data_IF_479033408277
#
_entry.id   IF_479033408277
#
_cell.length_a   1.000
_cell.length_b   1.000
_cell.length_c   1.000
_cell.angle_alpha   90.00
_cell.angle_beta   90.00
_cell.angle_gamma   90.00
#
_symmetry.space_group_name_H-M   'P 1'
#
loop_
_entity.id
_entity.type
_entity.pdbx_description
1 polymer ?
#
# COMPACT_ATOMS: atom_id res chain seq x y z
N UNK A 1 -52.52 24.36 1.13
CA UNK A 1 -51.50 25.88 1.11
C UNK A 1 -50.39 25.81 2.28
N UNK A 2 -49.53 25.32 1.78
CA UNK A 2 -48.04 26.14 2.40
C UNK A 2 -47.39 26.33 0.97
N UNK A 3 -46.33 27.45 1.47
CA UNK A 3 -46.00 27.87 -0.05
C UNK A 3 -44.24 27.96 1.20
N UNK A 4 -43.59 26.69 0.12
CA UNK A 4 -41.94 26.77 0.36
C UNK A 4 -40.92 27.51 -0.24
N UNK A 5 -40.68 29.16 0.13
CA UNK A 5 -39.23 29.87 -0.78
C UNK A 5 -38.64 29.13 -1.16
N UNK A 6 -37.90 28.84 -2.00
CA UNK A 6 -36.24 28.22 -2.19
C UNK A 6 -35.49 29.04 -2.88
N UNK A 7 -34.73 29.90 -2.13
CA UNK A 7 -33.69 31.11 -2.57
C UNK A 7 -32.82 30.09 -3.36
N UNK A 8 -32.38 31.32 -4.40
CA UNK A 8 -31.55 30.93 -5.55
C UNK A 8 -30.15 31.33 -4.86
N UNK A 9 -28.79 30.68 -4.96
CA UNK A 9 -27.01 31.23 -4.84
C UNK A 9 -27.08 32.22 -6.31
N UNK A 10 -25.99 32.95 -5.59
CA UNK A 10 -25.53 33.94 -6.06
C UNK A 10 -24.14 33.50 -7.05
N UNK A 11 -23.56 33.99 -8.42
CA UNK A 11 -22.56 33.51 -8.89
C UNK A 11 -21.21 34.54 -7.75
N UNK A 12 -20.37 33.94 -7.67
CA UNK A 12 -18.68 34.57 -7.42
C UNK A 12 -17.75 34.11 -8.73
N UNK A 13 -17.06 35.56 -8.53
CA UNK A 13 -16.46 36.13 -9.71
C UNK A 13 -14.89 35.11 -10.14
N UNK A 14 -14.96 35.09 -11.52
CA UNK A 14 -13.76 34.63 -12.04
C UNK A 14 -12.63 35.73 -11.36
N UNK A 15 -11.10 34.97 -11.49
CA UNK A 15 -10.28 35.50 -10.90
C UNK A 15 -9.17 34.69 -11.68
N UNK A 16 -8.30 36.19 -12.77
CA UNK A 16 -7.23 35.62 -13.71
C UNK A 16 -5.99 36.00 -13.14
N UNK A 17 -5.51 34.72 -13.94
CA UNK A 17 -3.95 34.08 -13.64
C UNK A 17 -3.16 34.87 -14.52
N UNK A 18 -2.66 35.92 -13.48
CA UNK A 18 -1.07 36.48 -14.55
C UNK A 18 0.40 35.48 -14.76
N UNK A 19 0.65 35.64 -15.74
CA UNK A 19 1.70 34.94 -16.17
C UNK A 19 3.06 35.83 -15.75
N UNK A 20 3.98 34.98 -15.21
CA UNK A 20 5.17 35.81 -14.72
C UNK A 20 6.97 35.39 -15.11
N UNK A 21 7.56 36.26 -15.15
CA UNK A 21 8.53 35.49 -16.30
C UNK A 21 9.48 34.97 -15.48
N UNK A 22 10.67 34.30 -16.20
CA UNK A 22 11.89 33.81 -15.85
C UNK A 22 12.95 34.67 -16.28
N UNK A 23 14.18 34.87 -14.87
CA UNK A 23 15.11 35.00 -14.83
C UNK A 23 16.41 34.44 -15.05
N UNK A 24 17.61 34.72 -16.20
CA UNK A 24 18.52 33.98 -16.78
C UNK A 24 19.64 34.01 -15.07
N UNK A 25 20.26 32.93 -15.75
CA UNK A 25 21.79 33.16 -15.91
C UNK A 25 22.66 33.36 -14.85
N UNK A 26 23.54 32.50 -13.81
CA UNK A 26 25.23 32.58 -13.31
C UNK A 26 25.56 30.95 -13.70
N UNK A 27 26.72 31.07 -14.78
CA UNK A 27 27.85 30.49 -14.42
C UNK A 27 28.64 30.10 -13.16
N UNK A 28 28.35 29.39 -12.45
CA UNK A 28 29.93 28.90 -11.48
C UNK A 28 30.82 27.93 -11.69
N UNK A 29 31.90 28.31 -11.29
CA UNK A 29 32.94 27.76 -12.12
C UNK A 29 33.33 26.95 -11.09
N UNK A 30 33.77 25.17 -11.63
CA UNK A 30 34.32 24.10 -11.65
C UNK A 30 35.76 24.42 -11.03
N UNK A 31 35.77 23.18 -9.67
CA UNK A 31 36.65 23.59 -8.54
C UNK A 31 36.72 21.99 -8.34
N UNK A 32 37.74 21.61 -8.34
CA UNK A 32 38.63 20.39 -8.63
C UNK A 32 38.91 19.31 -7.25
N UNK A 33 38.15 18.58 -7.30
CA UNK A 33 37.95 17.05 -5.73
C UNK A 33 39.42 16.42 -5.73
N UNK A 34 39.62 16.44 -4.82
CA UNK A 34 40.91 15.66 -4.57
C UNK A 34 40.58 13.63 -4.84
N UNK A 35 41.19 13.15 -5.03
CA UNK A 35 41.09 11.66 -5.60
C UNK A 35 41.50 11.08 -3.75
N UNK A 36 41.24 10.35 -3.39
CA UNK A 36 41.99 9.31 -2.19
C UNK A 36 41.79 8.27 -3.11
N UNK A 37 43.38 7.31 -2.59
CA UNK A 37 43.42 6.24 -2.98
C UNK A 37 42.54 4.83 -2.52
N UNK A 38 42.78 3.69 -3.12
CA UNK A 38 41.80 2.42 -2.81
C UNK A 38 42.99 1.34 -2.41
N UNK A 39 42.58 1.26 -0.73
CA UNK A 39 43.49 -0.16 -0.09
C UNK A 39 42.33 -1.03 -0.08
N UNK A 40 43.30 -2.10 -0.97
CA UNK A 40 42.29 -3.69 -1.33
C UNK A 40 42.58 -4.12 0.34
N UNK A 41 41.70 -4.48 0.94
CA UNK A 41 41.84 -5.23 1.89
C UNK A 41 40.93 -6.35 1.69
N UNK A 42 41.22 -7.55 1.36
CA UNK A 42 40.61 -8.89 0.59
C UNK A 42 39.92 -9.28 2.08
N UNK A 43 38.70 -9.54 2.88
CA UNK A 43 38.26 -10.21 3.69
C UNK A 43 36.87 -11.28 2.95
N UNK A 44 37.38 -12.50 2.81
CA UNK A 44 36.94 -13.32 2.53
C UNK A 44 35.75 -13.91 3.69
N UNK A 45 34.45 -13.75 3.64
CA UNK A 45 33.23 -14.32 4.47
C UNK A 45 32.21 -14.81 3.78
N UNK A 46 31.75 -16.10 4.00
CA UNK A 46 31.00 -16.94 3.00
C UNK A 46 29.43 -16.24 3.25
N UNK A 47 28.82 -15.88 1.80
CA UNK A 47 27.53 -15.74 1.55
C UNK A 47 26.23 -16.59 1.67
N UNK A 48 25.72 -17.07 2.86
CA UNK A 48 24.73 -18.04 2.20
C UNK A 48 23.57 -17.58 3.47
N UNK A 49 22.11 -17.75 2.16
CA UNK A 49 20.46 -17.55 3.02
C UNK A 49 20.20 -16.47 3.11
N UNK A 50 20.06 -15.45 1.73
CA UNK A 50 19.28 -14.26 1.50
C UNK A 50 18.91 -14.30 0.16
N UNK A 51 18.56 -15.33 -0.80
CA UNK A 51 18.25 -15.28 -1.79
C UNK A 51 16.70 -16.01 -2.37
N UNK A 52 16.37 -16.72 -1.42
CA UNK A 52 15.04 -17.05 -1.96
C UNK A 52 13.40 -15.74 -1.80
N UNK A 53 14.02 -14.68 -1.11
CA UNK A 53 12.97 -13.69 -1.10
C UNK A 53 12.46 -12.87 -2.45
N UNK A 54 13.54 -13.23 -3.38
CA UNK A 54 13.30 -11.92 -4.52
C UNK A 54 12.82 -12.49 -5.90
N UNK A 55 13.05 -14.06 -5.99
CA UNK A 55 12.24 -14.30 -6.94
C UNK A 55 10.85 -14.89 -7.17
N UNK A 56 9.89 -14.77 -5.87
CA UNK A 56 8.71 -14.66 -6.02
C UNK A 56 7.80 -13.02 -6.33
N UNK A 57 8.77 -12.02 -6.23
CA UNK A 57 7.92 -10.94 -6.74
C UNK A 57 7.54 -10.88 -8.50
N UNK A 58 9.25 -11.35 -8.89
CA UNK A 58 8.87 -11.12 -10.22
C UNK A 58 8.20 -12.49 -11.24
N UNK A 59 7.52 -13.09 -10.75
CA UNK A 59 6.80 -14.37 -11.10
C UNK A 59 5.09 -14.12 -11.00
N UNK A 60 4.78 -13.54 -9.77
CA UNK A 60 3.84 -13.01 -9.51
C UNK A 60 3.40 -11.99 -10.96
N UNK A 61 3.89 -10.77 -11.26
CA UNK A 61 3.55 -9.96 -12.06
C UNK A 61 3.35 -10.47 -13.39
N UNK A 62 4.09 -11.62 -14.02
CA UNK A 62 3.66 -12.37 -14.78
C UNK A 62 2.60 -12.95 -14.97
N UNK A 63 2.36 -13.62 -13.99
CA UNK A 63 0.89 -14.54 -13.99
C UNK A 63 -0.48 -13.70 -14.14
N UNK A 64 -0.25 -12.00 -13.54
CA UNK A 64 -1.49 -10.91 -13.99
C UNK A 64 -1.04 -10.82 -16.04
N UNK A 65 0.17 -10.26 -16.34
CA UNK A 65 0.59 -10.49 -17.77
C UNK A 65 -0.14 -11.34 -18.78
N UNK A 66 -0.22 -12.52 -18.44
CA UNK A 66 -0.39 -13.55 -19.22
C UNK A 66 -1.77 -14.10 -19.12
N UNK A 67 -3.04 -13.68 -17.95
CA UNK A 67 -3.87 -13.53 -17.75
C UNK A 67 -4.56 -12.25 -18.65
N UNK A 68 -4.14 -10.97 -19.01
CA UNK A 68 -4.59 -10.07 -19.79
C UNK A 68 -4.03 -10.49 -21.09
N UNK A 69 -2.86 -11.53 -21.93
CA UNK A 69 -3.11 -11.84 -23.26
C UNK A 69 -4.19 -12.73 -23.60
N UNK A 70 -4.67 -13.11 -22.82
CA UNK A 70 -6.20 -14.25 -22.91
C UNK A 70 -7.11 -13.95 -22.95
N UNK A 71 -7.19 -12.11 -23.09
CA UNK A 71 -8.43 -11.44 -23.36
C UNK A 71 -8.79 -10.82 -24.91
N UNK A 72 -9.70 -11.09 -25.76
CA UNK A 72 -10.07 -10.74 -27.14
C UNK A 72 -10.55 -9.10 -26.81
N UNK A 73 -9.44 -8.15 -27.08
CA UNK A 73 -10.36 -7.19 -27.66
C UNK A 73 -10.69 -6.11 -25.91
N UNK A 74 -9.85 -6.16 -24.76
CA UNK A 74 -10.16 -5.91 -23.72
C UNK A 74 -10.48 -4.31 -23.47
N UNK A 75 -11.68 -3.97 -22.99
CA UNK A 75 -11.73 -2.52 -22.47
C UNK A 75 -10.92 -2.80 -21.46
N UNK A 76 -10.04 -1.60 -21.17
CA UNK A 76 -8.90 -1.39 -20.07
C UNK A 76 -10.04 -0.19 -19.00
N UNK A 77 -10.09 -0.39 -17.55
CA UNK A 77 -10.94 0.61 -16.71
C UNK A 77 -9.39 0.53 -15.74
N UNK A 78 -9.03 2.13 -15.30
CA UNK A 78 -8.34 2.04 -14.09
C UNK A 78 -8.48 3.27 -13.26
N UNK A 79 -7.92 3.24 -11.91
CA UNK A 79 -8.28 4.29 -10.65
C UNK A 79 -7.09 4.29 -10.30
N UNK A 80 -6.68 5.45 -9.51
CA UNK A 80 -5.81 5.86 -8.83
C UNK A 80 -5.87 6.71 -7.66
N UNK A 81 -5.54 6.40 -6.55
CA UNK A 81 -6.02 6.77 -5.32
C UNK A 81 -4.71 7.49 -4.27
N UNK A 82 -4.22 8.76 -3.68
CA UNK A 82 -3.95 8.82 -2.72
C UNK A 82 -4.43 9.12 -1.55
N UNK A 83 -3.73 8.28 -0.47
CA UNK A 83 -4.36 9.19 0.69
C UNK A 83 -3.14 9.33 2.04
N UNK A 84 -3.35 9.79 3.53
CA UNK A 84 -2.80 9.75 4.04
C UNK A 84 -3.59 9.69 5.62
N UNK A 85 -2.91 9.28 6.94
CA UNK A 85 -3.57 8.94 8.01
C UNK A 85 -2.42 9.30 9.20
N UNK A 86 -2.87 10.23 10.03
CA UNK A 86 -1.79 10.34 11.00
C UNK A 86 -2.18 9.46 12.26
N UNK A 87 -0.98 9.14 12.85
CA UNK A 87 -0.81 8.45 13.86
C UNK A 87 -0.39 8.71 15.54
N UNK A 88 -0.46 8.45 16.32
CA UNK A 88 0.24 8.67 17.40
C UNK A 88 1.28 7.88 18.01
N UNK A 89 2.25 7.78 17.51
CA UNK A 89 3.81 7.20 17.59
C UNK A 89 4.44 7.34 18.62
N UNK A 90 4.35 5.97 19.32
CA UNK A 90 4.83 5.64 20.62
C UNK A 90 6.15 5.75 20.93
N UNK A 91 6.89 5.30 20.16
CA UNK A 91 8.19 5.36 19.82
C UNK A 91 9.05 4.05 19.97
N UNK A 92 10.01 3.33 20.42
CA UNK A 92 10.48 2.67 20.45
C UNK A 92 10.65 1.71 20.32
N UNK A 93 10.17 0.07 21.41
CA UNK A 93 9.99 -1.27 20.70
C UNK A 93 7.95 -0.93 20.02
N UNK A 94 7.59 0.24 20.16
CA UNK A 94 5.94 0.16 20.23
C UNK A 94 5.80 1.47 19.11
N UNK A 95 7.23 1.16 18.20
CA UNK A 95 6.88 2.37 17.19
C UNK A 95 6.27 2.53 16.09
N UNK A 96 5.69 3.19 15.38
CA UNK A 96 5.20 2.89 14.13
C UNK A 96 6.08 2.13 13.21
N UNK A 97 7.34 2.07 13.15
CA UNK A 97 8.12 1.28 12.42
C UNK A 97 8.44 0.28 12.59
N UNK A 98 8.20 -0.37 13.96
CA UNK A 98 8.09 -1.50 14.12
C UNK A 98 7.08 -2.06 14.06
N UNK A 99 5.57 -1.25 14.05
CA UNK A 99 4.61 -1.95 13.43
C UNK A 99 4.67 -2.45 11.96
N UNK A 100 5.00 -1.28 10.93
CA UNK A 100 5.27 -1.33 9.90
C UNK A 100 5.86 -2.24 9.07
N UNK A 101 6.63 -2.65 9.99
CA UNK A 101 7.84 -3.91 9.49
C UNK A 101 7.48 -5.31 10.17
N UNK A 102 5.85 -5.64 11.30
CA UNK A 102 5.92 -6.98 11.29
C UNK A 102 5.69 -8.04 10.14
N UNK A 103 5.57 -9.00 10.18
CA UNK A 103 5.73 -9.93 9.50
C UNK A 103 4.38 -10.12 8.95
N UNK A 104 4.64 -10.36 7.43
CA UNK A 104 3.73 -10.03 6.30
C UNK A 104 1.99 -10.85 6.68
N UNK A 105 2.61 -11.98 7.37
CA UNK A 105 1.43 -13.02 7.59
C UNK A 105 0.29 -11.88 8.97
N UNK A 106 0.72 -11.36 9.40
CA UNK A 106 0.12 -10.76 10.41
C UNK A 106 -1.09 -9.47 10.14
N UNK A 107 -1.19 -9.28 8.43
CA UNK A 107 -1.66 -8.54 7.86
C UNK A 107 -3.64 -8.89 7.39
N UNK A 108 -3.32 -9.89 7.60
CA UNK A 108 -5.11 -10.33 7.85
C UNK A 108 -5.99 -10.40 8.88
N UNK A 109 -5.47 -10.22 10.02
CA UNK A 109 -5.96 -9.11 11.40
C UNK A 109 -7.09 -7.70 10.98
N UNK A 110 -6.07 -7.06 9.58
CA UNK A 110 -6.76 -5.55 9.98
C UNK A 110 -8.11 -5.49 9.36
N UNK A 111 -8.95 -6.92 9.13
CA UNK A 111 -10.34 -7.20 8.81
C UNK A 111 -10.85 -8.78 8.72
N UNK A 112 -11.27 -9.34 9.57
CA UNK A 112 -11.75 -10.50 9.73
C UNK A 112 -12.49 -10.78 9.18
N UNK A 113 -13.66 -9.84 8.38
CA UNK A 113 -14.93 -10.06 7.80
C UNK A 113 -14.20 -10.52 6.29
N UNK A 114 -13.63 -9.37 5.98
CA UNK A 114 -13.10 -9.33 4.72
C UNK A 114 -11.80 -10.11 4.59
N UNK A 115 -11.21 -10.41 4.95
CA UNK A 115 -9.58 -10.87 4.98
C UNK A 115 -9.14 -12.30 5.61
N UNK A 116 -9.23 -12.90 4.91
CA UNK A 116 -8.86 -14.84 5.27
C UNK A 116 -7.68 -14.65 4.99
N UNK A 117 -6.75 -15.58 5.58
CA UNK A 117 -5.35 -16.11 5.41
C UNK A 117 -5.47 -17.22 4.74
N UNK A 118 -4.35 -17.07 2.95
CA UNK A 118 -4.17 -18.19 2.32
C UNK A 118 -2.76 -19.00 3.13
N UNK A 119 -2.24 -18.21 3.83
CA UNK A 119 -0.81 -18.92 4.35
C UNK A 119 -0.03 -18.23 3.79
N UNK A 120 1.48 -17.95 4.64
CA UNK A 120 2.43 -17.18 4.56
C UNK A 120 1.82 -15.89 3.84
N UNK A 121 2.43 -15.07 2.82
CA UNK A 121 2.46 -13.42 2.44
C UNK A 121 0.93 -13.27 1.74
N UNK A 122 0.38 -14.20 1.37
CA UNK A 122 -1.04 -14.45 0.51
C UNK A 122 -2.41 -14.59 1.41
N UNK A 123 -3.25 -13.56 0.83
CA UNK A 123 -4.46 -13.40 1.48
C UNK A 123 -6.16 -13.47 0.77
N UNK A 124 -6.92 -13.96 1.19
CA UNK A 124 -8.12 -13.82 0.25
C UNK A 124 -9.17 -12.96 0.89
N UNK A 125 -8.95 -11.31 -0.04
CA UNK A 125 -9.74 -10.45 0.20
C UNK A 125 -11.36 -10.62 -0.23
N UNK A 126 -11.74 -10.65 0.35
CA UNK A 126 -14.06 -11.01 -0.24
C UNK A 126 -13.87 -9.13 0.12
N UNK A 127 -14.51 -8.98 -1.60
CA UNK A 127 -14.84 -7.41 -1.61
C UNK A 127 -16.48 -7.75 -1.44
N UNK A 128 -17.03 -7.07 -0.50
CA UNK A 128 -18.54 -7.07 -0.06
C UNK A 128 -19.42 -6.86 -1.77
N UNK A 129 -20.41 -7.71 -1.51
CA UNK A 129 -21.44 -7.81 -2.55
C UNK A 129 -21.66 -6.42 -3.21
N UNK A 130 -21.20 -5.96 -4.57
CA UNK A 130 -22.37 -4.66 -5.45
C UNK A 130 -23.52 -5.37 -5.83
N UNK A 131 -24.81 -4.73 -5.81
CA UNK A 131 -25.83 -4.53 -6.59
C UNK A 131 -26.10 -3.38 -7.50
N UNK A 132 -26.33 -3.99 -8.52
CA UNK A 132 -26.70 -2.84 -9.96
C UNK A 132 -27.96 -3.40 -10.45
N UNK A 133 -29.15 -2.82 -10.39
CA UNK A 133 -30.83 -3.67 -10.31
C UNK A 133 -30.56 -4.74 -10.07
N UNK A 134 -30.62 -5.78 -11.17
CA UNK A 134 -30.66 -7.40 -11.06
C UNK A 134 -29.38 -7.75 -10.91
N UNK A 135 -28.44 -7.39 -11.36
CA UNK A 135 -27.46 -7.91 -11.31
C UNK A 135 -26.11 -7.34 -10.42
N UNK A 136 -25.83 -8.46 -9.60
CA UNK A 136 -24.61 -8.84 -8.15
C UNK A 136 -23.29 -8.85 -8.85
N UNK A 137 -22.29 -9.08 -8.32
CA UNK A 137 -20.96 -9.35 -8.33
C UNK A 137 -20.24 -9.21 -6.75
N UNK A 138 -19.30 -10.06 -6.65
CA UNK A 138 -18.54 -10.21 -5.55
C UNK A 138 -17.42 -10.99 -5.72
N UNK A 139 -16.80 -9.93 -5.80
CA UNK A 139 -14.86 -10.21 -6.35
C UNK A 139 -14.17 -11.13 -4.91
N UNK A 140 -13.85 -12.18 -5.37
CA UNK A 140 -12.69 -12.71 -4.38
C UNK A 140 -10.75 -12.52 -5.31
N UNK A 141 -10.58 -11.42 -4.42
CA UNK A 141 -9.41 -11.61 -4.93
C UNK A 141 -7.70 -12.34 -3.53
N UNK A 142 -7.16 -12.87 -4.50
CA UNK A 142 -6.04 -12.87 -3.75
C UNK A 142 -4.60 -11.90 -4.27
N UNK A 143 -4.73 -11.41 -2.67
CA UNK A 143 -3.60 -10.42 -2.64
C UNK A 143 -2.15 -10.96 -1.49
N UNK A 144 -1.30 -10.56 -2.26
CA UNK A 144 0.10 -11.31 -1.88
C UNK A 144 0.72 -9.23 -0.68
N UNK A 145 1.28 -9.72 0.34
CA UNK A 145 1.88 -8.83 1.26
C UNK A 145 3.39 -8.84 0.99
N UNK A 146 3.82 -7.89 0.78
CA UNK A 146 5.62 -7.97 0.79
C UNK A 146 5.80 -6.36 1.17
N UNK A 147 7.04 -6.79 2.17
CA UNK A 147 8.01 -5.55 2.88
C UNK A 147 8.79 -5.22 1.89
N UNK A 148 8.69 -3.79 0.92
CA UNK A 148 10.00 -3.58 0.13
C UNK A 148 10.70 -2.51 0.99
N UNK A 149 11.64 -2.10 0.59
CA UNK A 149 12.94 -1.32 0.73
C UNK A 149 14.24 -1.67 0.72
N UNK A 150 14.71 -1.37 0.43
CA UNK A 150 16.53 -1.90 0.31
C UNK A 150 17.18 -1.13 -0.69
N UNK A 151 18.62 -1.02 -0.26
CA UNK A 151 19.45 -0.80 -1.06
C UNK A 151 19.53 0.68 -2.03
N UNK A 152 18.34 1.41 -1.43
CA UNK A 152 17.98 2.81 -1.89
C UNK A 152 16.90 3.54 -1.90
N UNK A 153 15.72 2.68 -1.81
CA UNK A 153 14.56 3.24 -2.32
C UNK A 153 13.71 3.14 -0.45
N UNK A 154 12.43 3.75 -0.32
CA UNK A 154 11.81 4.29 1.18
C UNK A 154 11.47 2.83 1.28
N UNK A 155 11.50 2.46 2.83
CA UNK A 155 10.58 1.81 3.54
C UNK A 155 9.28 1.58 2.78
N UNK A 156 8.80 0.57 2.55
CA UNK A 156 7.40 0.07 2.07
C UNK A 156 6.86 -0.89 2.10
N UNK A 157 5.36 -1.32 2.69
CA UNK A 157 4.53 -1.92 2.60
C UNK A 157 3.73 -2.42 1.25
N UNK A 158 3.75 -3.70 0.08
CA UNK A 158 3.03 -3.45 -0.96
C UNK A 158 2.16 -4.67 -0.98
N UNK A 159 1.18 -4.23 -1.35
CA UNK A 159 -0.06 -5.54 -1.38
C UNK A 159 -0.37 -5.29 -2.76
N UNK A 160 -0.14 -6.26 -3.47
CA UNK A 160 -0.37 -6.89 -5.09
C UNK A 160 -1.64 -7.75 -4.64
N UNK A 161 -2.40 -7.85 -5.75
CA UNK A 161 -3.29 -8.63 -6.48
C UNK A 161 -1.91 -9.78 -7.28
N UNK A 162 -3.00 -11.00 -7.23
CA UNK A 162 -2.20 -11.98 -7.80
C UNK A 162 -3.48 -12.64 -8.64
N UNK A 163 -4.48 -12.96 -7.80
CA UNK A 163 -5.56 -13.64 -9.07
C UNK A 163 -6.88 -12.99 -8.38
N UNK A 164 -7.91 -12.74 -9.44
CA UNK A 164 -9.37 -12.28 -8.60
C UNK A 164 -10.30 -13.16 -9.50
N UNK A 165 -11.54 -13.42 -8.94
CA UNK A 165 -12.33 -14.31 -9.39
C UNK A 165 -13.58 -13.27 -8.97
N UNK A 166 -14.83 -13.27 -9.88
CA UNK A 166 -15.97 -12.84 -9.95
C UNK A 166 -17.08 -13.69 -9.27
N UNK A 167 -17.68 -13.76 -8.60
CA UNK A 167 -19.00 -14.45 -8.16
C UNK A 167 -20.24 -13.55 -8.62
N UNK A 168 -21.70 -13.76 -9.10
CA UNK A 168 -22.47 -13.24 -9.62
C UNK A 168 -23.32 -13.57 -9.97
N UNK A 169 -24.85 -12.91 -9.99
CA UNK A 169 -25.90 -13.31 -11.06
C UNK A 169 -25.57 -13.90 -11.91
N UNK A 170 -26.95 -14.52 -12.78
CA UNK A 170 -26.72 -15.39 -13.25
C UNK A 170 -26.52 -14.58 -14.73
N UNK A 171 -26.67 -13.63 -14.94
CA UNK A 171 -26.52 -12.85 -16.25
C UNK A 171 -25.05 -12.67 -16.04
N UNK A 172 -24.35 -12.33 -15.16
CA UNK A 172 -22.73 -12.56 -14.74
C UNK A 172 -21.98 -13.73 -14.84
N UNK A 173 -22.96 -14.97 -14.58
CA UNK A 173 -22.19 -16.16 -15.10
C UNK A 173 -22.35 -16.70 -16.45
N UNK A 174 -23.67 -16.34 -16.87
CA UNK A 174 -24.48 -16.83 -18.52
C UNK A 174 -22.85 -15.90 -19.54
N UNK A 175 -22.95 -14.92 -19.40
CA UNK A 175 -22.08 -14.15 -19.58
C UNK A 175 -20.08 -14.40 -19.68
N UNK A 176 -19.86 -15.17 -18.81
CA UNK A 176 -18.64 -16.41 -18.51
C UNK A 176 -17.54 -14.61 -17.92
N UNK A 177 -18.09 -13.44 -16.98
CA UNK A 177 -17.07 -12.67 -17.22
C UNK A 177 -16.40 -12.80 -16.14
N UNK A 178 -16.55 -14.18 -15.35
CA UNK A 178 -15.24 -14.16 -14.91
C UNK A 178 -13.77 -14.31 -15.38
N UNK A 179 -14.24 -15.19 -16.32
CA UNK A 179 -13.36 -15.82 -17.61
C UNK A 179 -12.38 -13.99 -18.38
N UNK A 180 -13.49 -13.69 -18.65
CA UNK A 180 -12.98 -12.31 -19.61
C UNK A 180 -12.65 -11.06 -19.37
N UNK A 181 -12.56 -11.06 -17.57
CA UNK A 181 -12.08 -10.48 -16.62
C UNK A 181 -10.82 -9.95 -16.19
N UNK A 182 -9.89 -9.47 -15.72
CA UNK A 182 -8.43 -9.32 -15.42
C UNK A 182 -8.42 -8.20 -14.26
N UNK A 183 -7.90 -8.47 -12.97
CA UNK A 183 -7.82 -7.07 -12.34
C UNK A 183 -6.13 -6.93 -11.68
N UNK A 184 -5.91 -6.03 -11.54
CA UNK A 184 -4.54 -5.50 -11.14
C UNK A 184 -5.20 -4.45 -10.60
N UNK A 185 -4.11 -5.00 -8.46
CA UNK A 185 -4.47 -3.74 -7.59
C UNK A 185 -3.07 -4.21 -7.33
N UNK A 186 -2.70 -2.57 -7.16
CA UNK A 186 -1.17 -2.22 -6.31
C UNK A 186 -1.25 -1.42 -5.06
N UNK A 187 -0.82 -1.55 -4.02
CA UNK A 187 -1.01 -0.59 -3.26
C UNK A 187 0.27 -0.63 -2.66
N UNK A 188 0.95 0.57 -2.81
CA UNK A 188 2.12 0.75 -1.76
C UNK A 188 1.88 1.84 -0.56
N UNK A 189 2.14 1.24 0.91
CA UNK A 189 1.80 2.10 1.81
C UNK A 189 3.45 2.11 2.57
N UNK A 190 3.94 3.85 2.60
CA UNK A 190 5.19 4.12 3.30
C UNK A 190 4.68 4.82 4.78
N UNK A 191 5.50 5.19 5.41
CA UNK A 191 5.08 5.85 6.78
C UNK A 191 6.54 6.54 7.40
N UNK A 192 6.41 7.58 8.22
CA UNK A 192 6.68 8.63 8.66
C UNK A 192 6.64 8.32 9.82
N UNK A 193 7.56 7.10 10.88
CA UNK A 193 7.54 7.70 12.38
C UNK A 193 8.23 9.18 12.83
N UNK A 194 7.33 9.09 14.11
CA UNK A 194 7.70 10.36 14.85
C UNK A 194 9.11 10.83 15.22
N UNK A 195 9.78 12.09 14.70
CA UNK A 195 11.26 11.78 14.82
C UNK A 195 12.25 11.46 14.49
N UNK A 196 12.31 10.90 13.51
CA UNK A 196 12.44 10.76 12.32
C UNK A 196 13.38 11.41 11.32
N UNK A 197 13.40 12.53 11.87
CA UNK A 197 14.35 13.45 11.01
C UNK A 197 15.70 13.05 10.86
N UNK A 198 15.96 12.21 10.00
CA UNK A 198 17.20 11.75 9.46
C UNK A 198 18.15 10.95 10.63
N UNK A 199 18.42 10.21 10.35
CA UNK A 199 19.71 9.27 10.80
C UNK A 199 20.31 9.44 9.11
N UNK A 200 20.41 10.68 9.07
CA UNK A 200 21.47 11.19 7.64
C UNK A 200 22.97 11.64 7.95
N UNK A 201 23.88 10.73 8.04
CA UNK A 201 25.54 10.72 8.69
C UNK A 201 25.80 11.85 8.28
N UNK A 202 26.43 13.11 8.94
CA UNK A 202 26.73 14.69 8.71
C UNK A 202 27.46 14.94 9.33
N UNK A 203 28.90 14.91 9.15
CA UNK A 203 30.38 15.08 10.16
C UNK A 203 30.08 15.89 11.19
N UNK A 204 30.24 15.37 12.44
CA UNK A 204 30.26 15.89 13.56
C UNK A 204 32.00 16.53 13.24
N UNK A 205 31.67 18.28 13.37
CA UNK A 205 32.70 19.24 12.94
C UNK A 205 32.95 19.54 14.30
N UNK A 206 34.43 18.28 14.94
CA UNK A 206 35.06 18.55 15.98
C UNK A 206 35.59 19.76 16.30
N UNK A 207 35.07 20.81 16.92
CA UNK A 207 36.00 22.24 17.19
C UNK A 207 35.68 22.15 18.79
N UNK A 208 37.42 21.71 19.01
CA UNK A 208 37.27 21.39 19.76
C UNK A 208 37.26 22.24 21.44
N UNK A 209 36.74 22.58 22.98
CA UNK A 209 36.56 22.95 23.78
C UNK A 209 36.76 22.60 24.91
N UNK A 210 37.86 22.74 25.31
CA UNK A 210 38.10 22.17 26.66
C UNK A 210 37.72 22.43 27.79
N UNK A 211 36.81 21.28 28.61
CA UNK A 211 36.12 21.61 29.75
C UNK A 211 36.00 21.14 30.43
N UNK A 212 36.72 20.26 31.46
CA UNK A 212 36.60 19.08 32.23
C UNK A 212 35.44 19.52 33.37
N UNK A 213 34.30 19.12 33.91
CA UNK A 213 34.25 19.04 35.19
C UNK A 213 33.26 17.15 35.23
N UNK A 214 33.71 16.20 36.21
CA UNK A 214 32.55 15.27 36.41
C UNK A 214 31.34 15.44 36.99
N UNK A 215 31.00 14.52 37.00
CA UNK A 215 28.97 14.57 37.71
C UNK A 215 28.38 13.21 37.26
N UNK A 216 28.39 12.45 38.35
CA UNK A 216 27.66 10.71 38.32
C UNK A 216 26.76 11.07 37.39
N UNK A 217 26.67 10.00 37.07
CA UNK A 217 25.39 9.24 35.97
C UNK A 217 23.92 9.09 36.67
N UNK A 218 22.56 9.24 36.41
CA UNK A 218 21.98 8.62 36.52
C UNK A 218 21.17 8.42 35.20
N UNK A 219 20.91 7.02 34.72
CA UNK A 219 20.97 6.59 33.85
C UNK A 219 19.12 5.96 33.35
N UNK A 220 18.59 7.39 33.44
CA UNK A 220 17.15 7.06 33.35
C UNK A 220 17.06 7.03 31.61
N UNK A 221 16.96 6.05 31.41
CA UNK A 221 16.44 5.72 29.37
C UNK A 221 15.62 6.62 29.68
N UNK A 222 15.75 7.23 28.34
CA UNK A 222 14.80 8.75 28.10
C UNK A 222 13.81 7.92 26.72
N UNK A 223 12.70 7.34 27.66
CA UNK A 223 11.52 6.68 27.15
C UNK A 223 11.63 7.83 26.09
N UNK A 224 11.42 7.50 24.69
CA UNK A 224 11.27 8.60 23.58
C UNK A 224 10.05 8.93 23.64
N UNK A 225 9.67 10.57 23.57
CA UNK A 225 8.49 10.88 23.79
C UNK A 225 7.60 10.35 22.55
N UNK A 226 6.63 10.38 23.01
CA UNK A 226 5.15 9.84 21.69
C UNK A 226 5.26 11.65 21.17
N UNK A 227 5.32 11.15 19.44
CA UNK A 227 4.66 11.97 18.80
C UNK A 227 3.93 11.34 17.65
N UNK A 228 4.29 12.65 16.85
CA UNK A 228 3.02 12.43 15.53
C UNK A 228 3.91 11.56 14.38
N UNK A 229 3.31 10.51 13.72
CA UNK A 229 3.74 10.12 12.67
C UNK A 229 2.65 9.47 11.52
N UNK A 230 3.21 9.10 10.27
CA UNK A 230 2.14 9.05 9.46
C UNK A 230 2.27 7.68 8.61
N UNK A 231 1.45 7.90 7.94
CA UNK A 231 1.42 6.46 6.80
C UNK A 231 0.67 7.22 5.85
N UNK A 232 1.32 6.77 4.43
CA UNK A 232 1.21 7.47 3.18
C UNK A 232 0.49 6.28 2.80
N UNK A 233 -0.48 5.99 1.48
CA UNK A 233 -0.98 4.85 0.44
C UNK A 233 -0.66 5.76 -0.62
N UNK A 234 -0.24 4.73 -1.40
CA UNK A 234 -0.48 4.78 -3.09
C UNK A 234 -1.08 3.62 -3.55
N UNK A 235 -2.33 3.69 -4.20
CA UNK A 235 -3.36 3.07 -4.94
C UNK A 235 -3.55 2.98 -6.42
N UNK A 236 -3.17 1.65 -7.13
CA UNK A 236 -3.17 1.57 -8.35
C UNK A 236 -3.96 0.42 -8.43
N UNK A 237 -5.23 0.69 -9.65
CA UNK A 237 -5.98 -0.33 -9.98
C UNK A 237 -6.62 -0.45 -11.36
N UNK A 238 -6.30 -1.51 -11.84
CA UNK A 238 -6.47 -1.76 -13.35
C UNK A 238 -7.35 -2.67 -13.48
N UNK A 239 -8.29 -2.74 -14.69
CA UNK A 239 -9.57 -3.71 -14.76
C UNK A 239 -9.46 -4.00 -16.13
N UNK A 240 -9.36 -5.05 -16.57
CA UNK A 240 -9.51 -5.35 -17.98
C UNK A 240 -10.82 -6.45 -18.22
N UNK A 241 -11.64 -6.15 -19.15
CA UNK A 241 -12.80 -6.96 -19.80
C UNK A 241 -13.05 -6.78 -20.84
N UNK A 242 -13.45 -7.94 -21.29
CA UNK A 242 -13.99 -8.36 -22.67
C UNK A 242 -15.46 -7.21 -22.96
N UNK A 243 -15.82 -6.76 -23.93
CA UNK A 243 -16.92 -6.00 -23.94
C UNK A 243 -18.06 -7.44 -25.10
N UNK A 244 -19.18 -7.43 -23.48
CA UNK A 244 -19.91 -8.66 -23.99
C UNK A 244 -20.97 -8.13 -24.58
N UNK A 245 -21.89 -8.75 -25.30
CA UNK A 245 -22.64 -8.98 -26.59
C UNK A 245 -23.71 -6.92 -25.80
N UNK A 246 -24.26 -7.15 -24.89
CA UNK A 246 -25.36 -6.07 -24.75
C UNK A 246 -24.82 -4.52 -24.66
N UNK A 247 -23.59 -4.42 -24.76
CA UNK A 247 -21.88 -3.17 -24.14
C UNK A 247 -21.86 -2.71 -25.53
N UNK A 248 -21.91 -3.95 -26.59
CA UNK A 248 -21.00 -3.70 -27.53
C UNK A 248 -21.77 -2.22 -28.65
N UNK A 249 -22.79 -1.80 -28.25
CA UNK A 249 -23.51 -0.80 -28.66
C UNK A 249 -23.18 0.62 -28.28
N UNK A 250 -22.71 0.62 -27.04
CA UNK A 250 -21.98 1.62 -26.03
C UNK A 250 -21.07 2.08 -26.80
N UNK A 251 -20.05 3.02 -27.24
CA UNK A 251 -18.83 3.41 -28.02
C UNK A 251 -17.53 2.65 -26.68
N UNK A 252 -16.47 2.25 -27.00
CA UNK A 252 -15.53 1.99 -26.07
C UNK A 252 -15.60 3.35 -25.63
N UNK A 253 -14.91 4.33 -25.90
CA UNK A 253 -13.91 5.12 -25.32
C UNK A 253 -15.35 6.08 -23.90
N UNK A 254 -16.74 5.70 -24.24
CA UNK A 254 -17.53 5.96 -23.46
C UNK A 254 -17.65 5.16 -22.22
N UNK A 255 -17.45 3.96 -22.76
CA UNK A 255 -17.42 2.65 -21.26
C UNK A 255 -16.51 2.72 -20.37
N UNK A 256 -15.14 3.14 -21.16
CA UNK A 256 -13.58 3.20 -20.61
C UNK A 256 -13.59 4.57 -19.41
N UNK A 257 -13.92 5.69 -20.16
CA UNK A 257 -14.65 7.03 -19.44
C UNK A 257 -15.30 6.91 -18.20
N UNK A 258 -16.63 6.43 -18.16
CA UNK A 258 -17.74 6.01 -16.81
C UNK A 258 -16.94 4.88 -16.22
N UNK A 259 -16.52 3.92 -16.85
CA UNK A 259 -15.53 3.41 -16.00
C UNK A 259 -14.71 3.45 -15.21
N UNK A 260 -13.65 4.11 -15.33
CA UNK A 260 -12.36 5.13 -15.04
C UNK A 260 -13.13 6.16 -14.04
N UNK A 261 -14.02 6.75 -14.02
CA UNK A 261 -14.71 7.89 -13.25
C UNK A 261 -14.71 6.96 -11.96
N UNK A 262 -15.59 5.93 -12.36
CA UNK A 262 -16.34 5.13 -11.35
C UNK A 262 -15.39 4.48 -10.50
N UNK A 263 -14.31 3.75 -11.34
CA UNK A 263 -13.28 3.58 -9.99
C UNK A 263 -12.50 3.98 -9.67
N UNK A 264 -12.28 5.81 -10.20
CA UNK A 264 -11.69 6.48 -9.42
C UNK A 264 -12.30 7.53 -8.16
N UNK A 265 -13.36 7.31 -8.23
CA UNK A 265 -14.32 7.63 -7.29
C UNK A 265 -14.40 6.62 -6.28
N UNK A 266 -14.21 5.07 -6.49
CA UNK A 266 -14.68 4.41 -5.44
C UNK A 266 -13.26 3.92 -4.80
N UNK A 267 -12.09 4.56 -5.57
CA UNK A 267 -10.57 4.23 -4.49
C UNK A 267 -10.38 5.29 -4.37
N UNK A 268 -11.12 6.90 -4.14
CA UNK A 268 -11.30 8.22 -3.21
C UNK A 268 -11.78 7.32 -2.38
N UNK A 269 -13.01 6.88 -1.98
CA UNK A 269 -13.60 6.64 -0.81
C UNK A 269 -13.09 5.20 0.12
N UNK A 270 -12.71 4.37 -0.44
CA UNK A 270 -12.16 3.01 0.25
C UNK A 270 -10.80 3.27 0.57
N UNK A 271 -9.85 3.54 0.32
CA UNK A 271 -8.63 3.98 0.53
C UNK A 271 -8.50 4.94 1.71
N UNK A 272 -8.69 5.61 1.94
CA UNK A 272 -9.32 6.51 3.38
C UNK A 272 -9.44 5.59 4.24
N UNK A 273 -10.87 5.03 4.00
CA UNK A 273 -11.59 4.14 4.92
C UNK A 273 -10.37 3.15 5.40
N UNK A 274 -9.99 2.22 4.69
CA UNK A 274 -8.78 1.46 4.92
C UNK A 274 -7.38 1.57 5.96
N UNK A 275 -7.07 3.45 5.36
CA UNK A 275 -6.26 3.54 6.16
C UNK A 275 -6.76 4.40 7.46
N UNK A 276 -7.42 4.46 7.87
CA UNK A 276 -8.22 4.79 9.11
C UNK A 276 -8.14 3.73 9.97
N UNK A 277 -8.80 2.06 9.49
CA UNK A 277 -8.89 1.04 10.24
C UNK A 277 -7.21 0.88 10.40
N UNK A 278 -6.10 1.22 9.53
CA UNK A 278 -5.27 0.65 9.74
C UNK A 278 -4.08 1.80 10.44
N UNK A 279 -4.56 2.63 10.96
CA UNK A 279 -4.32 3.54 11.92
C UNK A 279 -4.86 3.29 13.72
N UNK A 280 -5.83 3.01 13.47
CA UNK A 280 -6.72 2.12 14.53
C UNK A 280 -6.46 0.98 15.27
N UNK A 281 -5.86 0.25 14.37
CA UNK A 281 -5.38 -1.39 14.22
C UNK A 281 -3.84 -1.00 15.15
N UNK A 282 -2.97 0.21 14.81
CA UNK A 282 -1.39 0.58 15.34
C UNK A 282 -1.87 1.23 16.72
N UNK A 283 -2.96 1.85 16.72
CA UNK A 283 -3.05 1.97 17.97
C UNK A 283 -3.44 0.90 19.19
N UNK A 284 -4.44 -0.17 18.46
CA UNK A 284 -4.62 -0.85 19.60
C UNK A 284 -3.04 -1.77 19.60
N UNK A 285 -2.98 -2.42 18.61
CA UNK A 285 -1.64 -2.83 18.68
C UNK A 285 -0.23 -2.24 19.78
N UNK A 286 -0.05 -0.65 19.75
CA UNK A 286 0.76 -0.19 20.06
C UNK A 286 -0.03 0.01 21.98
N UNK A 287 -1.24 -0.32 22.58
CA UNK A 287 -1.52 0.07 23.55
C UNK A 287 -1.61 -1.27 24.39
N UNK A 288 -2.48 -2.59 23.29
CA UNK A 288 -2.53 -3.59 24.34
C UNK A 288 -1.93 -4.52 24.28
N UNK A 289 -1.66 -4.90 25.24
CA UNK A 289 -0.46 -6.07 25.51
C UNK A 289 -0.96 -7.31 24.95
N UNK A 290 -2.20 -8.04 25.28
CA UNK A 290 -2.81 -8.94 25.00
C UNK A 290 -2.66 -8.86 23.45
N UNK A 291 -3.25 -8.23 23.02
CA UNK A 291 -3.89 -8.00 21.90
C UNK A 291 -2.39 -8.02 20.74
N UNK A 292 -1.26 -7.63 20.60
CA UNK A 292 0.39 -7.77 20.44
C UNK A 292 0.61 -8.96 20.96
N UNK A 293 0.94 -9.72 22.15
CA UNK A 293 1.10 -11.08 22.46
C UNK A 293 0.22 -11.92 21.34
N UNK A 294 -0.87 -12.00 20.95
CA UNK A 294 -2.04 -13.29 20.40
C UNK A 294 -1.07 -13.02 19.19
N UNK A 295 -0.81 -11.61 18.25
CA UNK A 295 -0.37 -11.55 17.34
C UNK A 295 0.73 -12.44 16.61
N UNK A 296 1.82 -12.06 17.46
CA UNK A 296 2.85 -12.39 17.71
C UNK A 296 2.87 -13.90 17.76
N UNK A 297 1.68 -14.76 18.58
CA UNK A 297 1.93 -16.35 18.57
C UNK A 297 1.06 -16.55 17.43
N UNK A 298 0.11 -15.58 16.77
CA UNK A 298 -0.12 -16.52 15.06
C UNK A 298 0.77 -16.82 14.29
N UNK A 299 2.03 -16.00 14.30
CA UNK A 299 3.63 -16.28 13.12
C UNK A 299 3.86 -17.69 13.86
N UNK A 300 3.62 -17.91 15.41
CA UNK A 300 4.80 -18.96 15.61
C UNK A 300 4.02 -20.18 15.73
N UNK A 301 3.01 -20.60 15.23
CA UNK A 301 2.45 -22.03 14.70
C UNK A 301 2.67 -22.12 13.24
N UNK A 302 3.60 -23.34 13.73
CA UNK A 302 3.54 -24.04 11.98
C UNK A 302 1.91 -24.32 11.54
N UNK A 303 1.98 -23.75 9.97
CA UNK A 303 0.88 -23.53 9.64
C UNK A 303 0.51 -25.27 9.01
N UNK A 304 -0.17 -26.57 9.73
CA UNK A 304 -0.37 -27.23 9.33
C UNK A 304 -1.23 -27.43 7.85
N UNK A 305 0.00 -28.26 6.78
CA UNK A 305 -0.77 -28.08 5.51
C UNK A 305 -2.16 -28.46 5.74
N UNK A 306 -2.86 -28.07 4.67
CA UNK A 306 -4.16 -28.34 5.01
C UNK A 306 -4.62 -29.38 4.51
N UNK A 307 -5.41 -30.36 5.42
CA UNK A 307 -6.01 -31.60 5.41
C UNK A 307 -6.53 -31.47 4.02
N UNK A 308 -5.84 -32.62 3.49
CA UNK A 308 -6.55 -33.03 2.22
C UNK A 308 -7.64 -33.19 1.98
N UNK A 309 -8.77 -32.87 1.95
CA UNK A 309 -10.54 -33.26 1.68
C UNK A 309 -10.41 -34.40 0.87
N UNK A 310 -10.76 -35.96 2.12
CA UNK A 310 -10.56 -37.28 1.30
C UNK A 310 -11.76 -36.67 0.29
N UNK A 311 -11.37 -37.70 -0.65
CA UNK A 311 -12.52 -37.92 -1.43
C UNK A 311 -14.06 -38.66 -0.92
N UNK A 312 -14.98 -37.78 -0.74
CA UNK A 312 -16.67 -38.49 -0.69
C UNK A 312 -16.08 -39.78 -1.26
N UNK A 313 -16.88 -41.20 -1.06
CA UNK A 313 -17.20 -42.27 -1.35
C UNK A 313 -18.84 -42.23 -1.69
#
# INVERSE_FOLDING_TARGET
>A
MSRLRSAAPSPAAARSCRVGAAPRGVLGTRRALPVPQRSTIRSSRPAVCAAAGQQQAGQQQRTGQQAHERLQDPAKLSGASKASVTVQDRGGALSLDAYMRLPTEQYHELDPAMISSLGGSAFLLRVPRVSLFDVWVEPEVVVHVSLGGGAGGPDSVVFESGECRLKGSELLQSLELDKRFVLYFHTALTWQPSGGGGGGGGSSSANGGHGSNGGGGNGGGAVAAAGQGSINAMADVQVWSEVVGPFRVIPRPMLQATGNAVMGAMMKALLPVFLAKLGDDYARWSTNLSYRARRAATVAQPQQPGGAAAPAQ
#
